data_IF_715384973066
#
_entry.id   IF_715384973066
#
_cell.length_a   1.000
_cell.length_b   1.000
_cell.length_c   1.000
_cell.angle_alpha   90.00
_cell.angle_beta   90.00
_cell.angle_gamma   90.00
#
_symmetry.space_group_name_H-M   'P 1'
#
loop_
_entity.id
_entity.type
_entity.pdbx_description
1 polymer ?
#
# COMPACT_ATOMS: atom_id res chain seq x y z
N UNK A 1 -4.70 6.40 -2.52
CA UNK A 1 -4.31 7.22 -3.55
C UNK A 1 -3.53 8.46 -2.54
N UNK A 2 -4.31 9.18 -2.33
CA UNK A 2 -4.55 10.59 -1.76
C UNK A 2 -3.66 10.92 -0.63
N UNK A 3 -3.80 9.64 0.10
CA UNK A 3 -2.62 9.98 2.28
C UNK A 3 -1.49 9.54 1.34
N UNK A 4 -1.03 8.50 0.72
CA UNK A 4 0.16 8.36 -0.16
C UNK A 4 1.40 9.47 -0.58
N UNK A 5 0.74 9.91 -1.60
CA UNK A 5 1.15 11.23 -1.99
C UNK A 5 0.58 12.82 -1.69
N UNK A 6 0.07 12.69 -0.84
CA UNK A 6 0.25 14.41 0.32
C UNK A 6 1.76 14.98 0.25
N UNK A 7 1.68 15.66 -0.27
CA UNK A 7 3.64 17.00 -0.23
C UNK A 7 3.74 17.54 0.89
N UNK A 8 2.83 17.38 1.89
CA UNK A 8 2.81 18.06 3.29
C UNK A 8 3.72 16.91 3.94
N UNK A 9 3.56 16.02 4.14
CA UNK A 9 3.67 14.76 5.19
C UNK A 9 5.15 13.89 4.29
N UNK A 10 5.02 13.95 2.79
CA UNK A 10 6.13 13.24 1.83
C UNK A 10 7.10 13.94 1.86
N UNK A 11 7.82 14.79 3.07
CA UNK A 11 9.00 16.15 2.47
C UNK A 11 10.28 15.58 2.51
N UNK A 12 10.76 14.51 1.21
CA UNK A 12 12.05 13.73 0.80
C UNK A 12 12.96 14.41 1.57
N UNK A 13 12.99 15.70 1.28
CA UNK A 13 14.19 16.39 1.36
C UNK A 13 14.56 17.12 3.17
N UNK A 14 15.08 16.10 3.66
CA UNK A 14 15.89 16.97 4.83
C UNK A 14 14.74 18.18 5.48
N UNK A 15 13.95 18.20 6.36
CA UNK A 15 13.31 19.05 6.76
C UNK A 15 14.39 20.17 7.65
N UNK A 16 14.71 21.22 7.22
CA UNK A 16 16.00 22.09 7.31
C UNK A 16 15.32 22.93 8.63
N UNK A 17 14.22 22.29 9.26
CA UNK A 17 13.66 23.11 10.46
C UNK A 17 12.55 24.71 10.37
N UNK A 18 12.61 24.74 9.37
CA UNK A 18 12.08 26.08 8.66
C UNK A 18 10.81 26.02 8.56
N UNK A 19 10.34 25.28 8.19
CA UNK A 19 8.61 25.07 7.64
C UNK A 19 8.07 24.24 8.66
N UNK A 20 7.06 24.66 8.95
CA UNK A 20 5.87 23.84 10.46
C UNK A 20 5.44 22.66 9.25
N UNK A 21 5.47 21.51 9.91
CA UNK A 21 4.88 20.06 9.17
C UNK A 21 3.55 20.15 10.40
N UNK A 22 2.74 19.12 9.53
CA UNK A 22 1.60 18.38 10.02
C UNK A 22 1.63 17.28 11.03
N UNK A 23 2.84 17.34 11.90
CA UNK A 23 3.20 15.90 12.04
C UNK A 23 3.07 16.09 13.70
N UNK A 24 2.34 14.87 14.05
CA UNK A 24 2.63 15.03 15.58
C UNK A 24 3.66 14.94 16.70
N UNK A 25 4.00 15.83 17.93
CA UNK A 25 5.16 16.04 18.19
C UNK A 25 5.24 14.90 19.35
N UNK A 26 5.94 14.08 20.04
CA UNK A 26 6.60 13.08 20.87
C UNK A 26 7.32 13.72 21.76
N UNK A 27 6.70 14.09 23.16
CA UNK A 27 7.10 14.65 24.39
C UNK A 27 7.13 13.73 25.15
N UNK A 28 8.07 14.23 26.88
CA UNK A 28 7.75 13.67 28.15
C UNK A 28 6.13 13.97 28.47
N UNK A 29 5.40 14.88 28.23
CA UNK A 29 3.92 15.39 28.64
C UNK A 29 2.92 14.94 27.61
N UNK A 30 1.70 14.11 27.62
CA UNK A 30 0.60 14.34 27.43
C UNK A 30 -0.47 14.02 27.56
N UNK A 31 -1.85 14.44 27.12
CA UNK A 31 -2.97 15.37 28.16
C UNK A 31 -3.60 14.02 28.22
N UNK A 32 -3.33 12.92 28.19
CA UNK A 32 -4.25 11.97 28.51
C UNK A 32 -3.34 10.44 28.02
N UNK A 33 -3.64 8.89 28.23
CA UNK A 33 -3.52 7.62 27.75
C UNK A 33 -3.69 7.79 26.10
N UNK A 34 -5.11 8.48 25.57
CA UNK A 34 -5.48 8.29 24.47
C UNK A 34 -5.01 8.87 23.30
N UNK A 35 -3.83 10.12 23.71
CA UNK A 35 -3.33 11.68 23.13
C UNK A 35 -2.29 10.70 22.84
N UNK A 36 -1.55 9.89 23.92
CA UNK A 36 -0.26 9.67 23.64
C UNK A 36 -0.32 8.26 22.61
N UNK A 37 -1.65 7.56 22.71
CA UNK A 37 -1.63 6.43 21.60
C UNK A 37 -1.94 6.78 20.05
N UNK A 38 -2.78 8.11 20.19
CA UNK A 38 -3.80 8.61 18.83
C UNK A 38 -1.89 9.07 17.73
N UNK A 39 -1.31 9.89 18.82
CA UNK A 39 0.13 10.40 18.05
C UNK A 39 0.87 9.31 17.47
N UNK A 40 1.16 8.49 18.36
CA UNK A 40 2.12 7.24 18.15
C UNK A 40 1.23 6.25 16.78
N UNK A 41 -0.11 5.83 16.81
CA UNK A 41 -0.92 5.74 15.69
C UNK A 41 -0.70 6.31 14.70
N UNK A 42 -0.45 7.72 14.74
CA UNK A 42 -0.61 8.52 13.67
C UNK A 42 1.12 8.31 12.57
N UNK A 43 1.67 8.35 13.69
CA UNK A 43 2.83 8.02 13.05
C UNK A 43 3.80 7.50 12.86
N UNK A 44 3.04 6.60 13.37
CA UNK A 44 3.76 4.77 12.53
C UNK A 44 3.04 4.65 11.44
N UNK A 45 1.22 5.18 11.22
CA UNK A 45 0.82 4.69 10.08
C UNK A 45 1.73 5.45 8.76
N UNK A 46 2.39 6.75 9.42
CA UNK A 46 2.98 7.98 8.34
C UNK A 46 4.37 7.15 7.92
N UNK A 47 4.89 6.61 8.78
CA UNK A 47 6.10 5.89 8.49
C UNK A 47 6.39 4.41 7.91
N UNK A 48 5.00 4.05 8.44
CA UNK A 48 4.90 2.93 7.46
C UNK A 48 4.14 3.26 5.50
N UNK A 49 3.36 4.48 5.65
CA UNK A 49 3.17 4.67 4.46
C UNK A 49 4.36 5.20 3.29
N UNK A 50 5.10 5.44 4.21
CA UNK A 50 6.47 6.30 3.29
C UNK A 50 7.02 5.02 2.90
N UNK A 51 7.23 4.00 3.92
CA UNK A 51 7.99 2.72 3.21
C UNK A 51 8.02 1.90 2.03
N UNK A 52 5.87 2.09 2.33
CA UNK A 52 4.90 1.04 1.19
C UNK A 52 5.44 2.15 -0.39
N UNK A 53 4.99 3.78 -0.04
CA UNK A 53 5.18 4.05 -1.06
C UNK A 53 6.59 4.20 -1.80
N UNK A 54 7.58 4.03 -0.71
CA UNK A 54 8.99 3.65 -1.31
C UNK A 54 9.01 2.36 -2.70
N UNK A 55 8.32 1.34 -1.93
CA UNK A 55 8.12 0.34 -2.35
C UNK A 55 7.43 0.43 -3.61
N UNK A 56 6.51 0.43 -3.74
CA UNK A 56 5.55 0.42 -4.92
C UNK A 56 6.77 1.52 -5.94
N UNK A 57 7.32 2.42 -5.48
CA UNK A 57 7.58 3.41 -6.95
C UNK A 57 8.55 2.75 -7.05
N UNK A 58 9.51 1.68 -6.53
CA UNK A 58 10.62 1.18 -7.37
C UNK A 58 10.11 0.02 -8.02
N UNK A 59 8.94 -0.73 -7.51
CA UNK A 59 8.23 -1.72 -8.24
C UNK A 59 7.83 -1.16 -9.72
N UNK A 60 6.69 -0.09 -9.78
CA UNK A 60 6.47 0.48 -10.80
C UNK A 60 7.54 0.90 -11.43
N UNK A 61 8.74 1.63 -10.80
CA UNK A 61 9.53 1.89 -12.01
C UNK A 61 10.32 0.86 -12.94
N UNK A 62 10.34 -0.49 -12.12
CA UNK A 62 10.89 -1.55 -12.74
C UNK A 62 9.81 -2.51 -13.74
N UNK A 63 8.52 -2.12 -13.53
CA UNK A 63 7.56 -2.72 -14.69
C UNK A 63 7.53 -1.90 -15.64
N UNK A 64 7.87 -0.94 -15.82
CA UNK A 64 8.06 -0.04 -17.00
C UNK A 64 6.75 0.04 -18.12
N UNK A 65 5.53 0.24 -16.97
CA UNK A 65 4.10 0.23 -17.66
C UNK A 65 3.82 1.19 -18.84
N UNK A 66 3.34 0.51 -19.93
CA UNK A 66 3.42 1.15 -21.13
C UNK A 66 1.55 1.73 -21.69
N UNK A 67 1.31 2.89 -22.55
CA UNK A 67 0.22 2.30 -22.67
C UNK A 67 0.83 1.88 -24.24
N UNK A 68 -0.41 0.85 -24.48
CA UNK A 68 -0.62 0.08 -26.00
C UNK A 68 -1.56 0.83 -26.93
N UNK A 69 -1.08 0.57 -28.03
CA UNK A 69 -1.11 1.50 -29.36
C UNK A 69 -3.01 2.21 -29.48
N UNK A 70 -3.55 0.75 -29.34
CA UNK A 70 -5.17 0.78 -29.26
C UNK A 70 -5.62 1.36 -27.57
N UNK A 71 -4.63 2.71 -27.25
CA UNK A 71 -5.59 2.95 -25.37
C UNK A 71 -5.70 2.09 -25.12
N UNK A 72 -6.31 0.68 -25.03
CA UNK A 72 -7.33 -0.34 -24.50
C UNK A 72 -6.62 -1.04 -23.07
N UNK A 73 -5.09 -1.24 -23.37
CA UNK A 73 -4.37 -2.02 -22.23
C UNK A 73 -3.46 -1.43 -21.59
N UNK A 74 -2.67 -1.56 -20.84
CA UNK A 74 -1.58 -1.51 -20.07
C UNK A 74 -0.51 -2.56 -20.62
N UNK A 75 0.30 -2.35 -21.05
CA UNK A 75 1.59 -3.35 -21.03
C UNK A 75 2.54 -3.25 -20.24
N UNK A 76 3.25 -4.15 -19.81
CA UNK A 76 4.65 -4.15 -18.79
C UNK A 76 5.07 -4.54 -19.95
N UNK A 77 6.31 -4.10 -19.59
CA UNK A 77 7.42 -4.26 -20.83
C UNK A 77 8.72 -5.06 -19.65
N UNK A 78 8.74 -4.35 -18.30
CA UNK A 78 9.29 -4.94 -17.25
C UNK A 78 9.02 -6.02 -16.19
N UNK A 79 9.72 -6.51 -15.50
CA UNK A 79 9.55 -7.07 -14.07
C UNK A 79 9.71 -7.15 -13.20
N UNK A 80 8.69 -7.35 -12.15
CA UNK A 80 9.50 -7.05 -10.37
C UNK A 80 9.14 -8.47 -9.67
N UNK A 81 10.26 -8.94 -8.71
CA UNK A 81 9.88 -10.05 -7.74
C UNK A 81 8.68 -9.89 -7.44
N UNK A 82 8.48 -9.01 -6.60
CA UNK A 82 7.32 -8.57 -5.76
C UNK A 82 6.43 -7.97 -6.19
N UNK A 83 6.19 -8.07 -7.85
CA UNK A 83 5.19 -7.56 -8.70
C UNK A 83 4.43 -8.33 -9.53
N UNK A 84 2.96 -8.83 -9.57
CA UNK A 84 2.68 -9.29 -10.97
C UNK A 84 1.35 -8.83 -11.16
N UNK A 85 1.46 -9.36 -12.57
CA UNK A 85 -0.36 -8.35 -13.11
C UNK A 85 -1.38 -9.87 -13.45
N UNK A 86 -2.56 -8.50 -12.48
CA UNK A 86 -3.72 -9.21 -12.00
C UNK A 86 -4.45 -10.08 -13.75
N UNK A 87 -4.77 -10.98 -13.39
CA UNK A 87 -5.51 -11.60 -14.40
C UNK A 87 -7.09 -11.64 -14.52
N UNK A 88 -7.53 -11.84 -13.45
CA UNK A 88 -8.60 -11.92 -13.11
C UNK A 88 -8.72 -10.72 -11.46
N UNK A 89 -9.73 -10.33 -11.11
CA UNK A 89 -10.42 -9.75 -10.02
C UNK A 89 -11.83 -9.75 -9.67
N UNK A 90 -12.09 -10.98 -8.29
CA UNK A 90 -13.86 -10.96 -8.12
C UNK A 90 -14.15 -10.69 -6.94
N UNK A 91 -14.94 -9.69 -6.81
CA UNK A 91 -15.66 -9.08 -5.10
C UNK A 91 -16.25 -10.39 -4.99
N UNK A 92 -16.27 -11.43 -3.83
CA UNK A 92 -16.61 -12.58 -3.56
C UNK A 92 -17.92 -12.31 -2.40
N UNK A 93 -17.72 -11.65 -1.32
CA UNK A 93 -18.83 -11.14 -0.38
C UNK A 93 -18.68 -9.90 0.11
N UNK A 94 -19.29 -9.24 0.41
CA UNK A 94 -19.37 -8.18 1.32
C UNK A 94 -20.62 -8.49 2.12
N UNK A 95 -20.15 -8.25 3.69
CA UNK A 95 -21.11 -8.40 4.71
C UNK A 95 -21.73 -6.84 5.36
N UNK A 96 -23.14 -6.93 5.76
CA UNK A 96 -23.64 -6.38 6.47
C UNK A 96 -22.63 -5.78 7.53
N UNK A 97 -23.38 -4.27 7.59
CA UNK A 97 -22.03 -3.52 9.01
C UNK A 97 -22.82 -4.29 9.94
N UNK A 98 -21.80 -4.05 11.10
CA UNK A 98 -22.00 -4.35 12.36
C UNK A 98 -23.30 -3.11 13.24
N UNK A 99 -23.75 -3.50 14.13
CA UNK A 99 -24.63 -2.55 14.79
C UNK A 99 -23.81 -0.74 15.18
N UNK A 100 -24.20 0.26 14.40
CA UNK A 100 -23.89 0.94 14.96
C UNK A 100 -22.56 1.74 14.25
N UNK A 101 -22.48 0.48 12.91
CA UNK A 101 -20.85 1.06 11.93
C UNK A 101 -21.76 1.40 10.30
N UNK A 102 -21.21 2.49 9.68
CA UNK A 102 -21.70 2.38 8.83
C UNK A 102 -20.79 2.21 7.48
N UNK A 103 -19.57 0.86 7.94
CA UNK A 103 -18.98 0.55 6.83
C UNK A 103 -18.79 -1.55 6.92
N UNK A 104 -18.91 -2.02 5.95
CA UNK A 104 -19.25 -3.40 5.99
C UNK A 104 -18.27 -3.99 6.72
N UNK A 105 -18.82 -4.68 7.51
CA UNK A 105 -17.60 -5.91 8.33
C UNK A 105 -16.54 -6.71 7.90
N UNK A 106 -16.80 -6.65 6.78
CA UNK A 106 -15.98 -7.65 6.34
C UNK A 106 -16.29 -7.53 4.40
N UNK A 107 -15.39 -7.87 4.05
CA UNK A 107 -15.01 -7.73 2.34
C UNK A 107 -14.05 -8.96 1.74
N UNK A 108 -14.60 -9.85 0.91
CA UNK A 108 -13.68 -10.74 0.59
C UNK A 108 -13.31 -11.10 -0.86
N UNK A 109 -12.45 -11.00 -1.15
CA UNK A 109 -12.31 -10.74 -3.07
C UNK A 109 -11.33 -11.83 -3.01
N UNK A 110 -11.42 -12.79 -4.47
CA UNK A 110 -10.64 -13.91 -4.80
C UNK A 110 -9.60 -13.02 -6.83
N UNK A 111 -8.23 -12.77 -6.18
CA UNK A 111 -7.63 -12.33 -7.29
C UNK A 111 -6.76 -13.73 -7.82
N UNK A 112 -7.07 -13.51 -9.49
CA UNK A 112 -5.99 -14.80 -10.08
C UNK A 112 -4.50 -13.77 -10.66
N UNK A 113 -3.84 -14.54 -10.88
CA UNK A 113 -2.11 -13.92 -10.94
C UNK A 113 -1.76 -15.27 -12.14
N UNK A 114 -1.11 -15.11 -13.15
CA UNK A 114 -0.89 -15.90 -13.83
C UNK A 114 1.06 -15.62 -13.49
N UNK A 115 1.37 -16.99 -13.16
CA UNK A 115 2.69 -16.92 -12.56
C UNK A 115 3.45 -17.66 -14.14
N UNK A 116 3.37 -17.92 -15.01
CA UNK A 116 3.45 -19.27 -16.48
C UNK A 116 4.97 -18.19 -16.73
N UNK A 117 4.96 -17.22 -16.65
CA UNK A 117 5.98 -16.04 -17.02
C UNK A 117 7.34 -15.81 -15.88
N UNK A 118 7.06 -16.36 -14.55
CA UNK A 118 8.09 -16.44 -13.68
C UNK A 118 9.28 -17.81 -13.47
N UNK A 119 10.25 -17.10 -13.43
CA UNK A 119 11.22 -18.07 -13.14
C UNK A 119 11.14 -18.84 -11.50
N UNK A 120 11.31 -19.98 -11.51
CA UNK A 120 10.85 -20.82 -10.50
C UNK A 120 11.43 -20.54 -8.92
N UNK A 121 12.46 -19.78 -8.93
CA UNK A 121 12.98 -19.42 -7.71
C UNK A 121 11.50 -18.16 -7.31
N UNK A 122 11.47 -17.22 -7.72
CA UNK A 122 10.29 -15.75 -7.77
C UNK A 122 8.84 -16.95 -7.46
N UNK A 123 8.59 -17.88 -7.97
CA UNK A 123 7.70 -18.93 -8.07
C UNK A 123 7.23 -19.47 -6.64
N UNK A 124 8.35 -20.00 -6.33
CA UNK A 124 8.32 -20.52 -4.73
C UNK A 124 8.27 -19.71 -3.60
N UNK A 125 8.55 -18.09 -4.04
CA UNK A 125 8.51 -17.58 -3.16
C UNK A 125 6.56 -16.64 -2.69
N UNK A 126 6.16 -16.79 -3.66
CA UNK A 126 4.78 -16.34 -4.40
C UNK A 126 3.82 -17.87 -3.85
N UNK A 127 4.20 -18.93 -4.18
CA UNK A 127 3.52 -20.25 -3.31
C UNK A 127 3.57 -20.02 -1.38
N UNK A 128 4.77 -19.32 -1.31
CA UNK A 128 4.77 -19.40 0.13
C UNK A 128 4.14 -18.38 1.03
N UNK A 129 3.13 -17.38 0.73
CA UNK A 129 2.27 -16.03 1.23
C UNK A 129 1.46 -17.21 1.75
N UNK A 130 1.11 -16.77 2.88
CA UNK A 130 0.65 -17.04 3.92
C UNK A 130 -0.99 -16.22 4.49
N UNK A 131 -1.39 -16.84 5.50
CA UNK A 131 -2.68 -16.08 6.08
C UNK A 131 -1.90 -15.02 6.94
N UNK A 132 -2.52 -13.64 6.43
CA UNK A 132 -2.45 -12.37 7.23
C UNK A 132 -1.27 -11.63 6.20
N UNK A 133 -0.65 -12.23 5.33
CA UNK A 133 0.23 -11.36 4.26
C UNK A 133 -0.33 -10.62 4.13
N UNK A 134 0.48 -9.32 4.07
CA UNK A 134 -0.38 -7.61 3.05
C UNK A 134 0.19 -7.56 1.97
N UNK A 135 -0.84 -7.31 1.30
CA UNK A 135 -0.62 -7.37 -0.26
C UNK A 135 -0.92 -5.88 -0.66
N UNK A 136 -0.43 -4.96 -1.70
CA UNK A 136 -1.41 -3.99 -2.37
C UNK A 136 -1.71 -4.08 -4.04
N UNK A 137 -2.88 -3.69 -4.24
CA UNK A 137 -4.09 -3.58 -5.25
C UNK A 137 -3.94 -2.54 -6.10
#
# INVERSE_FOLDING_TARGET
>A
EDVMWQSEITSESRCLGIHCTALPKLNLQFLSFYDYLSRNFELYQLEITHEIRNDIEDVVKRLTPRLSDDRSRTLFLGWARMSSPIDKFQMNQVLKPNLGESVPSLVTASIAIRMASMKPEIKKEWEQIKENDIMFL
#
